data_IF_716695774773
#
_entry.id   IF_716695774773
#
_cell.length_a   1.000
_cell.length_b   1.000
_cell.length_c   1.000
_cell.angle_alpha   90.00
_cell.angle_beta   90.00
_cell.angle_gamma   90.00
#
_symmetry.space_group_name_H-M   'P 1'
#
loop_
_entity.id
_entity.type
_entity.pdbx_description
1 polymer ?
#
# COMPACT_ATOMS: atom_id res chain seq x y z
N UNK A 1 14.12 8.32 -16.93
CA UNK A 1 13.79 6.62 -16.18
C UNK A 1 12.00 7.42 -15.61
N UNK A 2 11.70 6.37 -16.20
CA UNK A 2 10.20 6.86 -15.95
C UNK A 2 9.53 5.46 -15.06
N UNK A 3 9.76 5.79 -13.35
CA UNK A 3 9.21 5.32 -12.51
C UNK A 3 7.98 5.77 -12.47
N UNK A 4 6.71 4.66 -13.81
CA UNK A 4 5.64 4.94 -14.45
C UNK A 4 4.65 4.34 -12.78
N UNK A 5 3.55 4.91 -12.48
CA UNK A 5 2.40 4.50 -11.61
C UNK A 5 2.26 3.09 -11.80
N UNK A 6 2.92 2.36 -13.03
CA UNK A 6 2.46 0.98 -13.71
C UNK A 6 1.65 -0.46 -12.42
N UNK A 7 2.31 -0.33 -11.40
CA UNK A 7 1.70 -1.13 -10.60
C UNK A 7 0.46 -0.89 -9.97
N UNK A 8 0.23 0.60 -9.46
CA UNK A 8 -0.83 1.17 -9.29
C UNK A 8 -1.71 1.36 -10.08
N UNK A 9 -1.68 1.38 -11.33
CA UNK A 9 -2.37 1.64 -12.97
C UNK A 9 -3.08 -0.26 -12.57
N UNK A 10 -2.19 -0.89 -12.97
CA UNK A 10 -2.50 -2.50 -12.98
C UNK A 10 -3.29 -3.10 -12.08
N UNK A 11 -3.14 -2.53 -10.93
CA UNK A 11 -4.04 -3.12 -9.58
C UNK A 11 -5.24 -2.55 -9.70
N UNK A 12 -5.55 -1.09 -9.80
CA UNK A 12 -6.59 -0.34 -9.84
C UNK A 12 -7.22 -1.13 -11.30
N UNK A 13 -6.78 -1.72 -12.46
CA UNK A 13 -7.70 -1.92 -13.74
C UNK A 13 -7.82 -3.44 -13.52
N UNK A 14 -7.13 -4.57 -12.50
CA UNK A 14 -7.86 -5.50 -12.24
C UNK A 14 -8.70 -5.68 -11.36
N UNK A 15 -8.49 -4.75 -9.98
CA UNK A 15 -8.85 -4.98 -8.86
C UNK A 15 -9.69 -3.71 -7.96
N UNK A 16 -10.01 -2.45 -9.26
CA UNK A 16 -10.51 -1.19 -8.82
C UNK A 16 -12.22 -1.44 -8.36
N UNK A 17 -12.84 -2.60 -8.03
CA UNK A 17 -13.84 -2.47 -8.05
C UNK A 17 -14.49 -3.28 -6.62
N UNK A 18 -13.31 -3.97 -5.66
CA UNK A 18 -13.07 -4.78 -4.80
C UNK A 18 -12.99 -3.72 -3.51
N UNK A 19 -14.09 -3.66 -2.81
CA UNK A 19 -13.80 -3.33 -1.18
C UNK A 19 -13.06 -3.94 -0.50
N UNK A 20 -12.24 -3.22 0.41
CA UNK A 20 -11.31 -3.95 1.17
C UNK A 20 -11.34 -2.85 2.86
N UNK A 21 -11.19 -3.47 3.24
CA UNK A 21 -10.74 -2.71 4.54
C UNK A 21 -9.60 -2.26 4.96
N UNK A 22 -8.95 -1.05 5.46
CA UNK A 22 -7.43 -1.38 5.87
C UNK A 22 -6.86 -2.11 7.05
N UNK A 23 -7.69 -2.24 7.77
CA UNK A 23 -7.23 -3.90 8.18
C UNK A 23 -6.66 -5.07 7.05
N UNK A 24 -7.26 -5.01 6.39
CA UNK A 24 -6.83 -5.96 4.94
C UNK A 24 -6.02 -5.65 4.61
N UNK A 25 -5.41 -4.59 4.07
CA UNK A 25 -4.91 -3.81 3.51
C UNK A 25 -3.68 -3.66 4.25
N UNK A 26 -3.17 -3.67 5.79
CA UNK A 26 -2.29 -3.39 6.85
C UNK A 26 -1.55 -4.87 6.22
N UNK A 27 -2.06 -5.93 6.82
CA UNK A 27 -1.95 -7.66 6.75
C UNK A 27 -1.12 -7.70 4.76
N UNK A 28 -1.58 -7.44 4.24
CA UNK A 28 -0.53 -7.21 3.12
C UNK A 28 0.27 -6.77 2.59
N UNK A 29 0.43 -5.31 2.96
CA UNK A 29 1.92 -4.79 3.50
C UNK A 29 3.04 -5.31 4.73
N UNK A 30 2.10 -6.04 5.29
CA UNK A 30 3.38 -6.90 6.17
C UNK A 30 3.47 -7.97 5.47
N UNK A 31 2.96 -9.16 4.83
CA UNK A 31 3.01 -10.09 4.22
C UNK A 31 3.87 -9.66 3.28
N UNK A 32 3.87 -8.38 2.29
CA UNK A 32 4.65 -8.12 1.35
C UNK A 32 6.58 -7.81 2.42
N UNK A 33 6.36 -7.02 3.25
CA UNK A 33 7.84 -6.69 3.87
C UNK A 33 8.63 -8.23 4.17
N UNK A 34 7.87 -9.60 5.20
CA UNK A 34 7.96 -10.34 5.33
C UNK A 34 8.84 -10.86 4.08
N UNK A 35 8.35 -10.81 3.11
CA UNK A 35 8.96 -11.23 1.52
C UNK A 35 9.93 -10.37 1.07
N UNK A 36 9.78 -9.45 1.36
CA UNK A 36 10.78 -8.41 0.80
C UNK A 36 11.64 -6.99 1.81
N UNK A 37 12.35 -7.49 2.46
CA UNK A 37 12.77 -6.69 3.44
C UNK A 37 13.44 -5.76 3.29
N UNK A 38 13.90 -5.58 1.83
CA UNK A 38 14.83 -4.05 1.51
C UNK A 38 13.58 -2.75 1.30
N UNK A 39 12.02 -3.36 1.43
CA UNK A 39 11.20 -2.36 1.35
C UNK A 39 10.67 -2.00 2.80
N UNK A 40 11.29 -3.06 3.64
CA UNK A 40 10.35 -2.41 5.11
C UNK A 40 10.24 -1.10 5.12
N UNK A 41 11.39 -0.38 5.08
CA UNK A 41 11.52 1.32 5.63
C UNK A 41 10.11 2.36 4.90
N UNK A 42 10.25 2.29 3.11
CA UNK A 42 9.31 3.07 2.67
C UNK A 42 7.93 1.71 2.56
N UNK A 43 7.76 1.13 3.16
CA UNK A 43 5.92 0.28 3.18
C UNK A 43 5.63 0.80 4.80
N UNK A 44 6.76 1.10 5.64
CA UNK A 44 6.40 1.44 7.13
C UNK A 44 5.97 2.96 7.03
N UNK A 45 6.76 3.83 6.21
CA UNK A 45 6.44 5.16 6.20
C UNK A 45 5.02 5.45 5.59
N UNK A 46 4.32 4.63 4.37
CA UNK A 46 3.53 4.41 3.39
C UNK A 46 2.08 4.09 4.68
N UNK A 47 2.49 3.06 5.47
CA UNK A 47 1.49 2.75 6.45
C UNK A 47 1.27 3.63 7.38
N UNK A 48 2.51 4.58 7.94
CA UNK A 48 2.27 5.49 8.99
C UNK A 48 1.19 6.75 7.90
N UNK A 49 1.77 6.78 6.86
CA UNK A 49 1.22 7.70 6.00
C UNK A 49 -0.15 7.75 6.22
N UNK A 50 -0.76 6.27 5.49
CA UNK A 50 -2.73 5.98 5.67
C UNK A 50 -2.82 5.99 6.60
N UNK A 51 -2.17 5.99 7.88
CA UNK A 51 -2.85 5.97 9.16
C UNK A 51 -3.34 7.10 10.02
N UNK A 52 -3.05 8.25 9.48
CA UNK A 52 -2.88 9.24 9.39
C UNK A 52 -3.84 10.30 8.56
N UNK A 53 -4.75 9.65 8.02
CA UNK A 53 -5.57 10.51 6.46
C UNK A 53 -6.61 10.89 7.70
N UNK A 54 -7.18 10.43 8.63
CA UNK A 54 -8.42 11.24 9.74
C UNK A 54 -8.10 11.73 10.46
N UNK A 55 -6.51 12.05 10.66
CA UNK A 55 -5.74 13.18 12.15
C UNK A 55 -5.82 14.90 11.09
N UNK A 56 -6.28 14.61 10.08
CA UNK A 56 -6.27 16.21 9.36
C UNK A 56 -7.46 16.81 9.99
N UNK A 57 -8.36 16.71 10.67
CA UNK A 57 -9.73 17.15 11.07
C UNK A 57 -9.74 17.65 12.52
#
# INVERSE_FOLDING_TARGET
MYFTDRGIEELAARRGDEDVTLAWLAERLSEFVDLNHEFEVPIERFATWLARLDDDD
#
